data_IF_236008870191
#
_entry.id   IF_236008870191
#
_cell.length_a   1.000
_cell.length_b   1.000
_cell.length_c   1.000
_cell.angle_alpha   90.00
_cell.angle_beta   90.00
_cell.angle_gamma   90.00
#
_symmetry.space_group_name_H-M   'P 1'
#
loop_
_entity.id
_entity.type
_entity.pdbx_description
1 polymer ?
#
# COMPACT_ATOMS: atom_id res chain seq x y z
N UNK A 1 19.16 -1.71 26.79
CA UNK A 1 17.57 -0.62 25.80
C UNK A 1 17.09 -0.08 27.15
N UNK A 2 16.85 1.25 27.07
CA UNK A 2 16.22 2.06 27.93
C UNK A 2 14.37 1.55 28.39
N UNK A 3 14.55 0.46 29.11
CA UNK A 3 13.00 -0.20 29.37
C UNK A 3 11.76 1.23 29.99
N UNK A 4 12.16 2.48 30.44
CA UNK A 4 11.60 3.20 31.18
C UNK A 4 11.12 4.18 29.69
N UNK A 5 11.61 4.92 29.15
CA UNK A 5 11.58 5.76 27.76
C UNK A 5 10.57 4.97 27.05
N UNK A 6 11.03 3.77 26.93
CA UNK A 6 10.38 2.99 25.65
C UNK A 6 8.83 2.54 26.12
N UNK A 7 8.39 2.25 27.49
CA UNK A 7 7.58 2.38 28.29
C UNK A 7 6.46 3.49 28.07
N UNK A 8 7.01 4.99 28.58
CA UNK A 8 6.56 5.90 28.32
C UNK A 8 6.11 5.74 26.99
N UNK A 9 6.85 5.93 25.87
CA UNK A 9 6.70 6.01 24.65
C UNK A 9 5.22 4.99 24.17
N UNK A 10 5.04 3.87 24.63
CA UNK A 10 4.28 2.77 24.51
C UNK A 10 2.72 3.52 24.89
N UNK A 11 2.99 3.98 26.05
CA UNK A 11 1.50 4.80 27.44
C UNK A 11 1.09 5.66 26.21
N UNK A 12 2.09 6.43 25.94
CA UNK A 12 1.75 7.81 24.84
C UNK A 12 1.36 7.22 23.54
N UNK A 13 1.03 6.51 23.05
CA UNK A 13 0.85 5.82 21.82
C UNK A 13 -0.81 4.78 22.22
N UNK A 14 -0.98 4.79 23.64
CA UNK A 14 -2.26 4.08 24.01
C UNK A 14 -2.29 2.72 23.67
N UNK A 15 -0.72 1.91 24.06
CA UNK A 15 -0.91 0.90 24.19
C UNK A 15 -1.37 -0.12 25.79
N UNK A 16 -2.31 -0.64 25.19
CA UNK A 16 -3.08 -1.36 26.65
C UNK A 16 -2.49 -1.62 27.53
N UNK A 17 -2.34 -1.42 29.02
CA UNK A 17 -1.62 -1.85 30.01
C UNK A 17 -1.00 -2.91 30.24
N UNK A 18 -1.78 -4.20 29.83
CA UNK A 18 -1.56 -5.41 30.09
C UNK A 18 -0.46 -6.62 28.78
N UNK A 19 -0.39 -5.18 27.46
CA UNK A 19 0.49 -5.23 26.46
C UNK A 19 1.61 -4.86 26.86
N UNK A 20 2.06 -4.06 27.76
CA UNK A 20 3.48 -3.42 27.72
C UNK A 20 4.67 -4.52 27.88
N UNK A 21 4.26 -4.87 29.36
CA UNK A 21 5.41 -5.73 29.59
C UNK A 21 5.76 -6.98 28.35
N UNK A 22 4.68 -7.77 27.38
CA UNK A 22 5.26 -8.29 26.06
C UNK A 22 6.00 -7.29 25.24
N UNK A 23 5.41 -6.16 25.26
CA UNK A 23 5.96 -5.24 24.10
C UNK A 23 7.97 -4.87 24.62
N UNK A 24 7.96 -4.64 25.90
CA UNK A 24 9.16 -4.57 26.23
C UNK A 24 10.16 -5.64 25.81
N UNK A 25 9.95 -6.83 26.61
CA UNK A 25 10.39 -8.05 26.39
C UNK A 25 10.74 -8.46 24.88
N UNK A 26 9.23 -8.30 24.10
CA UNK A 26 10.09 -8.36 22.74
C UNK A 26 10.78 -7.50 21.82
N UNK A 27 11.65 -6.00 22.54
CA UNK A 27 11.77 -5.02 21.89
C UNK A 27 13.49 -5.58 22.59
N UNK A 28 13.44 -5.97 23.85
CA UNK A 28 14.63 -5.91 24.17
C UNK A 28 15.30 -7.31 23.72
N UNK A 29 14.35 -8.14 23.41
CA UNK A 29 15.39 -9.25 22.72
C UNK A 29 15.78 -8.84 21.09
N UNK A 30 14.55 -8.26 20.82
CA UNK A 30 15.10 -7.41 19.37
C UNK A 30 16.49 -6.70 19.46
N UNK A 31 16.63 -5.95 20.29
CA UNK A 31 17.85 -5.62 20.35
C UNK A 31 19.27 -6.34 21.22
N UNK A 32 18.86 -7.38 21.67
CA UNK A 32 19.83 -8.41 21.87
C UNK A 32 20.28 -9.50 20.84
N UNK A 33 19.21 -9.30 19.52
CA UNK A 33 19.35 -10.03 18.36
C UNK A 33 20.37 -9.53 17.33
N UNK A 34 19.92 -8.25 17.18
CA UNK A 34 20.74 -6.77 16.89
C UNK A 34 22.59 -6.59 16.74
N UNK A 35 22.46 -6.94 18.67
CA UNK A 35 24.03 -6.85 19.48
C UNK A 35 24.60 -7.77 18.64
N UNK A 36 23.78 -9.09 18.63
CA UNK A 36 25.02 -10.49 18.32
C UNK A 36 24.64 -10.60 16.89
N UNK A 37 23.97 -10.22 15.91
CA UNK A 37 24.16 -9.88 14.73
C UNK A 37 25.30 -8.58 14.37
N UNK A 38 25.57 -7.77 14.77
CA UNK A 38 26.30 -6.77 14.85
C UNK A 38 25.96 -5.43 14.40
N UNK A 39 24.62 -5.10 13.99
CA UNK A 39 24.30 -3.82 13.60
C UNK A 39 22.92 -3.92 14.14
N UNK A 40 22.10 -2.33 13.86
CA UNK A 40 20.72 -2.13 13.49
C UNK A 40 20.34 -1.42 11.79
N UNK A 41 20.18 -2.62 11.44
CA UNK A 41 19.91 -2.77 10.08
C UNK A 41 18.74 -3.20 9.36
N UNK A 42 18.11 -3.35 8.49
CA UNK A 42 17.13 -3.34 7.35
C UNK A 42 17.89 -5.04 7.67
N UNK A 43 18.62 -5.73 7.17
CA UNK A 43 18.89 -6.98 6.85
C UNK A 43 18.89 -7.98 8.32
N UNK A 44 18.81 -7.40 9.86
CA UNK A 44 18.87 -7.70 10.91
C UNK A 44 17.50 -7.49 11.12
N UNK A 45 16.53 -6.36 11.01
CA UNK A 45 15.16 -6.77 11.09
C UNK A 45 14.04 -7.60 10.53
N UNK A 46 14.51 -7.95 9.01
CA UNK A 46 13.84 -8.84 8.31
C UNK A 46 14.85 -10.24 8.72
N UNK A 47 15.52 -10.46 9.30
CA UNK A 47 16.39 -11.69 9.92
C UNK A 47 15.74 -12.25 11.07
N UNK A 48 14.86 -11.03 11.74
CA UNK A 48 15.05 -11.18 13.34
C UNK A 48 12.89 -11.70 12.88
N UNK A 49 12.46 -10.89 11.69
CA UNK A 49 11.10 -11.04 11.22
C UNK A 49 11.09 -12.89 10.74
N UNK A 50 11.60 -13.39 10.49
CA UNK A 50 12.28 -14.60 9.92
C UNK A 50 12.05 -15.70 11.19
N UNK A 51 12.85 -15.32 12.15
CA UNK A 51 12.60 -15.73 13.94
C UNK A 51 11.27 -15.68 13.92
N UNK A 52 10.64 -14.78 14.50
CA UNK A 52 9.23 -14.84 14.64
C UNK A 52 8.48 -15.48 13.68
N UNK A 53 8.57 -15.78 12.42
CA UNK A 53 7.65 -16.62 11.48
C UNK A 53 7.80 -17.70 12.03
N UNK A 54 9.67 -18.26 11.83
CA UNK A 54 9.31 -19.78 12.57
C UNK A 54 8.77 -20.09 14.15
N UNK A 55 8.76 -18.70 15.04
CA UNK A 55 8.40 -19.37 16.10
C UNK A 55 6.65 -19.31 16.51
N UNK A 56 6.02 -19.03 15.37
CA UNK A 56 4.88 -18.43 15.19
C UNK A 56 4.53 -17.15 15.90
N UNK A 57 5.43 -16.40 16.18
CA UNK A 57 5.28 -15.17 16.99
C UNK A 57 4.96 -13.85 16.17
N UNK A 58 4.92 -14.09 14.93
CA UNK A 58 4.20 -13.23 13.54
C UNK A 58 3.06 -11.99 13.54
N UNK A 59 3.06 -11.82 14.72
CA UNK A 59 1.85 -10.99 14.93
C UNK A 59 1.62 -9.76 14.46
N UNK A 60 0.65 -8.77 13.95
CA UNK A 60 0.70 -7.08 12.97
C UNK A 60 0.96 -6.36 14.92
N UNK A 61 0.53 -6.84 15.85
CA UNK A 61 1.12 -6.09 16.93
C UNK A 61 2.67 -6.54 17.52
N UNK A 62 3.40 -7.26 16.98
CA UNK A 62 4.35 -7.60 17.39
C UNK A 62 5.37 -6.81 16.53
N UNK A 63 4.95 -6.65 14.87
CA UNK A 63 5.54 -6.11 14.60
C UNK A 63 5.59 -4.27 14.05
N UNK A 64 4.68 -4.20 14.88
CA UNK A 64 4.35 -2.76 15.08
C UNK A 64 4.89 -2.22 17.03
N UNK A 65 5.09 -3.15 17.47
CA UNK A 65 6.23 -2.77 18.49
C UNK A 65 7.41 -2.46 18.03
N UNK A 66 8.04 -2.97 17.10
CA UNK A 66 9.30 -3.67 16.85
C UNK A 66 9.65 -1.97 16.04
N UNK A 67 8.50 -1.82 14.70
CA UNK A 67 8.35 -0.20 14.49
C UNK A 67 8.45 0.64 15.47
N UNK A 68 7.41 0.59 16.47
CA UNK A 68 7.78 2.05 17.57
C UNK A 68 8.79 1.99 18.57
N UNK A 69 9.91 0.48 18.89
CA UNK A 69 11.22 0.80 19.11
C UNK A 69 11.58 1.32 17.92
N UNK A 70 11.90 0.97 17.13
CA UNK A 70 12.92 1.49 15.64
C UNK A 70 12.95 2.94 15.86
N UNK A 71 11.65 3.49 16.06
CA UNK A 71 11.40 4.83 16.08
C UNK A 71 11.99 5.44 17.48
N UNK A 72 11.84 4.70 18.42
CA UNK A 72 12.28 5.36 20.01
C UNK A 72 13.84 5.55 19.98
N UNK A 73 14.52 4.30 19.40
CA UNK A 73 16.15 5.04 19.86
C UNK A 73 16.74 5.37 18.00
N UNK A 74 15.61 5.99 17.37
CA UNK A 74 16.34 6.70 16.55
C UNK A 74 17.05 5.75 15.23
N UNK A 75 16.41 4.89 15.06
CA UNK A 75 16.78 3.50 14.06
C UNK A 75 16.07 4.13 12.61
N UNK A 76 15.98 4.46 11.89
CA UNK A 76 15.23 5.12 10.52
C UNK A 76 14.96 3.59 10.13
N UNK A 77 16.23 3.24 9.83
CA UNK A 77 16.19 2.21 8.74
C UNK A 77 15.62 0.70 9.41
N UNK A 78 15.77 0.41 10.77
CA UNK A 78 14.77 -0.86 11.39
C UNK A 78 13.48 -0.28 11.57
N UNK A 79 12.81 0.90 12.12
CA UNK A 79 11.72 1.38 11.71
C UNK A 79 11.00 1.30 10.63
N UNK A 80 11.64 1.45 9.28
CA UNK A 80 11.26 1.13 7.92
C UNK A 80 11.01 -0.38 7.40
N UNK A 81 11.45 -1.00 7.90
CA UNK A 81 11.92 -1.84 7.84
C UNK A 81 11.27 -3.08 8.10
N UNK A 82 10.67 -2.63 9.38
CA UNK A 82 9.46 -3.36 10.21
C UNK A 82 7.82 -2.93 9.55
N UNK A 83 8.31 -1.51 9.03
CA UNK A 83 7.10 -0.97 8.31
C UNK A 83 6.69 -1.81 7.05
N UNK A 84 7.40 -1.97 6.57
CA UNK A 84 7.67 -2.89 5.35
C UNK A 84 7.11 -4.14 5.08
N UNK A 85 7.41 -5.09 6.29
CA UNK A 85 7.18 -6.64 6.86
C UNK A 85 5.41 -6.37 7.01
N UNK A 86 5.07 -5.23 7.88
CA UNK A 86 3.83 -4.82 7.84
C UNK A 86 2.59 -4.47 6.30
N UNK A 87 3.81 -4.19 5.61
CA UNK A 87 2.50 -3.38 4.11
C UNK A 87 2.42 -4.81 3.57
N UNK A 88 0.93 -4.43 3.27
CA UNK A 88 0.07 -5.35 2.73
C UNK A 88 0.62 -7.39 3.12
N UNK A 89 0.60 -7.45 4.10
CA UNK A 89 0.61 -8.61 5.04
C UNK A 89 -0.53 -9.35 4.96
N UNK A 90 -1.51 -8.64 4.66
CA UNK A 90 -2.96 -8.86 4.89
C UNK A 90 -3.62 -9.34 3.67
N UNK A 91 -2.46 -8.51 2.30
CA UNK A 91 -3.52 -9.18 0.99
C UNK A 91 -3.13 -10.33 0.10
N UNK A 92 -2.16 -11.34 0.85
CA UNK A 92 -2.48 -12.69 0.13
C UNK A 92 -3.27 -13.66 0.45
N UNK A 93 -3.93 -13.19 2.35
CA UNK A 93 -4.58 -13.94 2.90
C UNK A 93 -6.10 -13.77 2.03
N UNK A 94 -6.13 -12.36 1.93
CA UNK A 94 -7.12 -11.85 1.25
C UNK A 94 -7.56 -12.50 -0.49
N UNK A 95 -6.60 -12.55 -1.21
CA UNK A 95 -6.86 -13.00 -2.30
C UNK A 95 -7.11 -14.39 -2.08
N UNK A 96 -6.57 -15.12 -1.03
CA UNK A 96 -6.53 -16.88 -0.36
C UNK A 96 -7.98 -17.00 -0.76
N UNK A 97 -8.96 -16.26 0.67
CA UNK A 97 -9.97 -16.09 0.90
C UNK A 97 -10.66 -15.93 -0.48
N UNK A 98 -10.63 -15.18 -0.73
CA UNK A 98 -11.62 -14.56 -1.82
C UNK A 98 -11.66 -15.18 -3.42
N UNK A 99 -11.02 -16.02 -3.10
CA UNK A 99 -10.90 -17.33 -4.24
C UNK A 99 -11.68 -18.36 -4.23
N UNK A 100 -11.51 -18.54 -2.70
CA UNK A 100 -12.11 -20.08 -2.31
C UNK A 100 -13.53 -19.15 -2.20
N UNK A 101 -13.56 -17.89 -1.45
CA UNK A 101 -15.44 -17.40 -1.57
C UNK A 101 -15.68 -17.74 -2.88
N UNK A 102 -15.29 -16.58 -3.89
CA UNK A 102 -16.35 -16.80 -5.37
C UNK A 102 -15.67 -18.21 -6.15
N UNK A 103 -15.24 -19.24 -6.06
CA UNK A 103 -14.63 -19.70 -7.40
C UNK A 103 -14.35 -21.15 -6.85
N UNK A 104 -14.77 -21.43 -5.23
CA UNK A 104 -15.16 -22.86 -4.59
C UNK A 104 -13.54 -22.98 -3.95
N UNK A 105 -12.90 -24.16 -2.87
CA UNK A 105 -11.93 -24.34 -2.37
C UNK A 105 -10.72 -25.07 -3.22
N UNK A 106 -11.51 -26.22 -4.49
CA UNK A 106 -11.00 -26.96 -5.33
C UNK A 106 -9.91 -26.24 -6.09
N UNK A 107 -10.60 -25.03 -6.89
CA UNK A 107 -9.81 -23.90 -7.71
C UNK A 107 -8.47 -23.46 -6.81
N UNK A 108 -8.91 -22.97 -5.46
CA UNK A 108 -8.31 -21.85 -4.88
C UNK A 108 -7.09 -22.87 -4.28
N UNK A 109 -7.66 -24.03 -3.92
CA UNK A 109 -5.99 -24.75 -3.60
C UNK A 109 -5.12 -25.15 -4.58
N UNK A 110 -5.79 -25.58 -5.88
CA UNK A 110 -4.90 -25.64 -7.12
C UNK A 110 -4.06 -24.76 -7.54
N UNK A 111 -4.88 -23.21 -7.68
CA UNK A 111 -3.87 -21.97 -7.89
C UNK A 111 -2.42 -21.85 -6.91
N UNK A 112 -3.20 -22.45 -5.15
CA UNK A 112 -2.07 -21.90 -4.45
C UNK A 112 -1.31 -22.88 -4.28
N UNK A 113 -1.16 -24.47 -5.06
CA UNK A 113 0.15 -25.26 -4.59
C UNK A 113 0.87 -25.75 -4.67
N UNK A 114 1.81 -25.95 -3.97
CA UNK A 114 2.86 -25.71 -3.73
C UNK A 114 3.77 -24.62 -3.70
N UNK A 115 2.74 -23.65 -3.27
CA UNK A 115 3.15 -21.96 -2.57
C UNK A 115 2.68 -21.57 -1.04
N UNK A 116 1.16 -22.21 -0.99
CA UNK A 116 0.95 -21.83 -0.05
C UNK A 116 0.75 -20.07 0.57
N UNK A 117 0.39 -19.54 1.02
CA UNK A 117 0.23 -18.50 1.89
C UNK A 117 1.38 -17.94 2.32
N UNK A 118 1.79 -16.83 2.15
CA UNK A 118 3.06 -15.90 2.50
C UNK A 118 2.66 -16.15 4.57
N UNK A 119 3.65 -16.38 5.11
CA UNK A 119 3.45 -15.81 6.58
C UNK A 119 3.44 -14.37 6.47
N UNK A 120 2.59 -13.88 7.45
CA UNK A 120 2.41 -12.30 7.90
C UNK A 120 4.05 -11.63 8.15
N UNK A 121 4.48 -10.82 7.69
CA UNK A 121 5.73 -10.65 8.10
C UNK A 121 6.88 -10.76 7.59
N UNK A 122 6.61 -11.61 6.05
CA UNK A 122 7.56 -11.76 5.37
C UNK A 122 8.68 -10.85 4.83
N UNK A 123 9.44 -10.49 4.73
CA UNK A 123 10.52 -9.45 3.84
C UNK A 123 10.27 -9.39 2.67
N UNK A 124 10.20 -8.06 2.37
CA UNK A 124 10.10 -7.49 0.98
C UNK A 124 10.53 -8.38 -0.06
N UNK A 125 11.42 -8.21 -0.27
CA UNK A 125 12.31 -9.43 -1.53
C UNK A 125 11.70 -10.92 -1.77
N UNK A 126 10.88 -11.41 -0.85
CA UNK A 126 10.50 -12.86 -0.89
C UNK A 126 8.90 -12.54 -1.29
N UNK A 127 7.96 -10.98 -1.04
CA UNK A 127 6.76 -11.12 -1.77
C UNK A 127 6.42 -11.62 -3.03
N UNK A 128 6.90 -11.22 -4.00
CA UNK A 128 7.12 -11.70 -5.67
C UNK A 128 6.65 -13.34 -5.61
N UNK A 129 7.64 -14.00 -4.69
CA UNK A 129 7.86 -15.67 -4.96
C UNK A 129 5.98 -16.01 -4.45
N UNK A 130 5.34 -15.42 -3.55
CA UNK A 130 4.28 -15.99 -3.30
C UNK A 130 2.74 -15.43 -4.33
N UNK A 131 3.42 -14.07 -4.72
CA UNK A 131 2.02 -13.91 -4.85
C UNK A 131 1.97 -13.58 -6.82
N UNK A 132 3.03 -13.44 -7.34
CA UNK A 132 3.22 -13.46 -9.20
C UNK A 132 2.49 -15.17 -9.41
N UNK A 133 3.03 -16.02 -9.09
CA UNK A 133 2.81 -17.23 -10.13
C UNK A 133 1.62 -17.89 -9.63
N UNK A 134 0.71 -17.10 -7.82
CA UNK A 134 -1.26 -17.00 -8.00
C UNK A 134 -1.57 -16.62 -8.84
N UNK A 135 -1.27 -15.44 -9.26
CA UNK A 135 -1.95 -14.56 -10.09
C UNK A 135 -1.70 -15.09 -11.52
N UNK A 136 -0.70 -15.80 -12.06
CA UNK A 136 -0.46 -16.58 -13.26
C UNK A 136 -1.18 -17.60 -13.42
N UNK A 137 -1.45 -18.38 -12.11
CA UNK A 137 -2.20 -19.51 -12.14
C UNK A 137 -4.16 -18.99 -12.15
N UNK A 138 -4.43 -18.54 -11.60
CA UNK A 138 -5.79 -17.33 -11.70
C UNK A 138 -6.21 -16.84 -12.96
N UNK A 139 -5.43 -16.15 -13.68
CA UNK A 139 -5.34 -15.76 -14.93
C UNK A 139 -5.52 -16.82 -16.30
N UNK A 140 -4.70 -18.20 -16.17
CA UNK A 140 -4.98 -19.24 -16.76
C UNK A 140 -5.96 -19.82 -16.56
N UNK A 141 -6.32 -20.15 -15.25
CA UNK A 141 -7.50 -20.60 -15.33
C UNK A 141 -8.90 -20.46 -15.27
N UNK A 142 -9.03 -18.85 -15.07
CA UNK A 142 -9.92 -18.01 -15.51
C UNK A 142 -10.35 -16.93 -16.64
N UNK A 143 -9.25 -16.96 -17.24
CA UNK A 143 -9.03 -16.01 -17.69
C UNK A 143 -9.37 -14.35 -17.54
N UNK A 144 -8.57 -13.44 -18.78
CA UNK A 144 -8.27 -12.32 -18.18
C UNK A 144 -9.62 -11.17 -17.43
N UNK A 145 -10.57 -11.44 -17.48
CA UNK A 145 -11.38 -10.46 -17.63
C UNK A 145 -12.17 -10.82 -15.78
N UNK A 146 -12.19 -12.33 -15.82
CA UNK A 146 -12.64 -12.48 -14.27
C UNK A 146 -11.50 -12.74 -13.46
N UNK A 147 -10.17 -12.79 -13.85
CA UNK A 147 -8.92 -12.38 -12.78
C UNK A 147 -8.98 -10.74 -12.88
N UNK A 148 -9.56 -9.96 -13.23
CA UNK A 148 -9.97 -8.60 -13.45
C UNK A 148 -10.41 -8.27 -12.14
N UNK A 149 -12.34 -8.58 -12.36
CA UNK A 149 -13.35 -9.01 -11.93
C UNK A 149 -12.78 -9.25 -10.28
N UNK A 150 -11.96 -10.20 -9.60
CA UNK A 150 -11.53 -10.76 -8.54
C UNK A 150 -10.64 -9.55 -8.08
N UNK A 151 -9.50 -8.86 -8.75
CA UNK A 151 -9.16 -7.65 -7.93
C UNK A 151 -9.51 -6.57 -7.92
N UNK A 152 -10.80 -6.13 -9.34
CA UNK A 152 -11.25 -4.63 -8.87
C UNK A 152 -11.54 -4.32 -7.55
N UNK A 153 -11.52 -4.97 -6.35
CA UNK A 153 -11.93 -4.37 -5.32
C UNK A 153 -10.72 -4.59 -4.39
N UNK A 154 -9.55 -4.32 -4.81
CA UNK A 154 -8.37 -3.92 -3.91
C UNK A 154 -8.36 -5.06 -3.07
N UNK A 155 -7.11 -5.66 -2.97
CA UNK A 155 -6.76 -6.82 -1.86
C UNK A 155 -6.40 -6.41 -0.50
N UNK A 156 -6.50 -5.18 -0.45
CA UNK A 156 -5.80 -4.52 0.83
C UNK A 156 -6.82 -3.99 2.02
N UNK A 157 -6.64 -3.73 3.06
CA UNK A 157 -7.54 -3.28 3.69
C UNK A 157 -8.16 -1.77 3.64
N UNK A 158 -9.22 -1.61 3.15
CA UNK A 158 -9.02 0.20 2.71
C UNK A 158 -10.37 0.65 3.74
N UNK A 159 -10.16 1.87 4.21
CA UNK A 159 -10.99 2.52 5.05
C UNK A 159 -12.52 2.60 4.98
N UNK A 160 -13.01 2.99 5.63
CA UNK A 160 -14.29 2.90 5.04
C UNK A 160 -14.37 5.17 4.67
N UNK A 161 -14.38 5.11 3.63
CA UNK A 161 -14.09 6.53 3.32
C UNK A 161 -15.69 7.28 3.27
N UNK A 162 -16.28 7.89 4.32
CA UNK A 162 -17.27 8.18 4.17
C UNK A 162 -17.24 9.64 4.53
N UNK A 163 -16.51 10.24 4.33
CA UNK A 163 -16.47 11.09 4.18
C UNK A 163 -16.12 12.23 2.45
N UNK A 164 -15.64 10.68 1.95
CA UNK A 164 -15.36 10.92 0.47
C UNK A 164 -17.06 11.48 0.18
N UNK A 165 -18.25 10.73 0.66
CA UNK A 165 -19.82 11.28 0.32
C UNK A 165 -20.28 12.76 0.75
N UNK A 166 -19.74 12.76 2.26
CA UNK A 166 -19.50 14.26 2.76
C UNK A 166 -19.38 15.55 1.77
N UNK A 167 -18.09 15.42 0.93
CA UNK A 167 -17.44 15.72 0.06
C UNK A 167 -18.01 15.64 -1.15
N UNK A 168 -18.30 15.28 -1.66
CA UNK A 168 -19.28 14.91 -2.80
C UNK A 168 -20.31 15.76 -2.84
N UNK A 169 -21.57 15.66 -1.74
CA UNK A 169 -22.67 16.15 -1.75
C UNK A 169 -23.01 17.65 -1.82
N UNK A 170 -21.41 17.99 -0.79
CA UNK A 170 -21.18 19.41 -0.74
C UNK A 170 -20.87 20.44 -1.87
N UNK A 171 -20.63 19.24 -2.99
CA UNK A 171 -20.24 20.17 -4.76
C UNK A 171 -21.27 20.42 -5.19
N UNK A 172 -21.10 21.41 -6.06
CA UNK A 172 -22.38 21.33 -7.37
C UNK A 172 -22.12 20.68 -8.46
N UNK A 173 -21.28 20.13 -8.38
CA UNK A 173 -20.95 19.24 -9.84
C UNK A 173 -19.39 17.98 -9.50
N UNK A 174 -19.54 17.32 -10.42
CA UNK A 174 -18.12 16.33 -10.01
C UNK A 174 -16.63 17.21 -10.36
N UNK A 175 -16.66 18.47 -11.81
CA UNK A 175 -15.88 19.07 -11.33
C UNK A 175 -14.85 20.06 -10.59
N UNK A 176 -16.10 20.73 -9.65
CA UNK A 176 -16.07 21.45 -8.38
C UNK A 176 -15.85 19.93 -7.07
N UNK A 177 -16.10 18.63 -7.08
CA UNK A 177 -15.49 17.81 -6.83
C UNK A 177 -13.73 17.35 -6.59
N UNK A 178 -13.63 17.30 -8.06
CA UNK A 178 -12.52 17.11 -8.70
C UNK A 178 -11.67 18.46 -8.27
N UNK A 179 -11.95 19.86 -8.23
CA UNK A 179 -10.64 20.32 -7.52
C UNK A 179 -10.93 20.72 -6.12
N UNK A 180 -11.51 20.20 -5.30
CA UNK A 180 -12.08 20.39 -3.57
C UNK A 180 -10.94 19.08 -3.31
N UNK A 181 -11.26 17.77 -4.02
CA UNK A 181 -10.10 16.59 -3.61
C UNK A 181 -8.42 17.30 -3.84
N UNK A 182 -8.12 18.02 -5.01
CA UNK A 182 -6.96 18.12 -4.90
C UNK A 182 -6.31 19.39 -4.07
N UNK A 183 -7.36 20.30 -3.98
CA UNK A 183 -6.84 21.39 -3.01
C UNK A 183 -6.64 20.72 -1.52
N UNK A 184 -7.65 19.78 -1.10
CA UNK A 184 -6.93 18.68 0.07
C UNK A 184 -6.64 17.89 -0.06
N UNK A 185 -5.93 17.22 -1.01
CA UNK A 185 -4.49 16.67 -0.89
C UNK A 185 -3.97 17.37 -0.85
N UNK A 186 -3.45 18.53 -1.50
CA UNK A 186 -1.77 19.30 -1.97
C UNK A 186 -2.14 20.02 0.01
N UNK A 187 -3.01 20.51 0.61
CA UNK A 187 -3.13 21.14 2.04
C UNK A 187 -2.56 19.84 3.09
N UNK A 188 -3.24 18.61 2.64
CA UNK A 188 -2.63 17.30 3.47
C UNK A 188 -0.69 17.36 3.57
N UNK A 189 -0.49 17.41 1.84
CA UNK A 189 0.89 17.08 1.69
C UNK A 189 1.94 18.54 2.16
N UNK A 190 0.97 19.92 2.00
CA UNK A 190 1.95 21.52 3.06
C UNK A 190 1.57 20.68 4.26
N UNK A 191 1.11 20.58 4.58
CA UNK A 191 1.04 20.23 6.54
C UNK A 191 2.16 19.66 6.86
N UNK A 192 2.44 18.04 5.95
CA UNK A 192 3.18 17.40 6.50
C UNK A 192 4.55 17.86 6.18
N UNK A 193 4.60 18.38 5.20
CA UNK A 193 5.98 19.29 5.05
C UNK A 193 6.47 20.29 6.32
N UNK A 194 5.30 21.22 6.45
CA UNK A 194 5.49 22.30 7.48
C UNK A 194 5.66 21.74 8.57
N UNK A 195 5.10 20.65 9.11
CA UNK A 195 5.50 19.75 10.36
C UNK A 195 6.66 19.28 10.46
N UNK A 196 7.20 18.69 9.27
CA UNK A 196 8.50 17.79 8.97
C UNK A 196 8.42 16.15 9.32
N UNK A 197 6.79 16.36 9.35
CA UNK A 197 5.94 14.75 9.40
C UNK A 197 6.07 13.91 7.90
N UNK A 198 6.61 12.90 7.62
CA UNK A 198 5.95 12.15 6.59
C UNK A 198 4.56 11.94 6.24
N UNK A 199 4.31 11.72 4.83
CA UNK A 199 3.28 11.38 4.05
C UNK A 199 3.29 9.89 4.01
N UNK A 200 2.72 9.19 5.01
CA UNK A 200 3.03 7.45 5.08
C UNK A 200 4.17 7.22 5.18
N UNK A 201 5.14 7.08 4.50
CA UNK A 201 6.64 6.72 4.09
C UNK A 201 7.12 8.02 3.60
N UNK A 202 6.68 8.74 2.78
CA UNK A 202 7.30 10.11 2.03
C UNK A 202 7.83 10.99 3.07
N UNK A 203 9.05 11.55 2.37
CA UNK A 203 9.39 13.03 2.91
C UNK A 203 8.38 13.90 2.19
N UNK A 204 8.16 14.93 2.29
CA UNK A 204 7.54 16.10 1.39
C UNK A 204 8.09 17.21 0.79
N UNK A 205 8.74 17.39 0.02
CA UNK A 205 10.02 18.61 -0.24
C UNK A 205 8.75 19.56 -1.03
N UNK A 206 9.68 20.67 -1.41
CA UNK A 206 9.41 21.99 -2.55
C UNK A 206 9.15 20.96 -3.91
N UNK A 207 9.82 20.12 -4.61
CA UNK A 207 10.17 19.61 -5.44
C UNK A 207 9.02 18.33 -5.36
N UNK A 208 8.38 17.93 -4.76
CA UNK A 208 7.24 17.08 -4.28
C UNK A 208 5.88 17.92 -4.71
N UNK A 209 6.14 18.81 -3.57
CA UNK A 209 4.44 19.98 -4.24
C UNK A 209 4.62 20.02 -5.22
N UNK A 210 6.02 20.74 -5.44
CA UNK A 210 5.44 21.61 -7.07
C UNK A 210 5.27 20.23 -8.15
N UNK A 211 5.90 19.38 -7.96
CA UNK A 211 5.14 17.69 -8.82
C UNK A 211 3.98 17.84 -9.08
N UNK A 212 3.11 17.29 -7.47
CA UNK A 212 1.52 17.50 -7.44
C UNK A 212 0.84 18.55 -7.72
N UNK A 213 0.95 19.71 -7.64
CA UNK A 213 0.82 20.99 -7.88
C UNK A 213 0.52 21.27 -9.67
N UNK A 214 1.43 20.55 -10.49
CA UNK A 214 2.04 20.81 -12.12
C UNK A 214 1.15 19.48 -12.42
N UNK A 215 0.69 18.21 -11.83
CA UNK A 215 0.26 16.87 -12.05
C UNK A 215 -1.21 16.74 -12.20
N UNK A 216 -1.85 17.51 -13.29
CA UNK A 216 -3.43 17.87 -12.77
C UNK A 216 -4.47 16.44 -12.43
N UNK A 217 -3.76 15.51 -12.91
CA UNK A 217 -4.43 13.61 -12.93
C UNK A 217 -3.76 13.31 -11.15
N UNK A 218 -2.92 13.99 -10.28
CA UNK A 218 -2.52 13.53 -9.24
C UNK A 218 -3.35 13.99 -8.15
N UNK A 219 -3.72 13.53 -7.59
CA UNK A 219 -4.86 13.77 -6.04
C UNK A 219 -6.37 13.89 -6.32
N UNK A 220 -6.31 15.03 -7.57
CA UNK A 220 -7.43 14.97 -8.07
C UNK A 220 -8.12 14.53 -9.24
N UNK A 221 -7.48 14.85 -10.06
CA UNK A 221 -8.01 13.51 -11.51
C UNK A 221 -8.59 14.31 -12.40
N UNK A 222 -8.58 14.21 -13.71
CA UNK A 222 -9.28 14.77 -15.00
C UNK A 222 -10.46 14.06 -15.63
N UNK A 223 -11.41 14.90 -15.62
CA UNK A 223 -12.79 14.53 -16.38
C UNK A 223 -12.25 14.92 -17.58
N UNK A 224 -12.96 14.09 -18.34
CA UNK A 224 -13.36 13.94 -19.97
C UNK A 224 -14.38 13.40 -20.26
N UNK A 225 -15.45 14.25 -20.51
CA UNK A 225 -16.83 13.30 -20.54
C UNK A 225 -16.93 12.85 -19.09
N UNK A 226 -17.47 11.40 -19.65
CA UNK A 226 -18.25 10.33 -17.83
C UNK A 226 -16.60 9.74 -17.57
N UNK A 227 -15.33 10.12 -17.80
CA UNK A 227 -14.41 9.38 -17.38
C UNK A 227 -13.50 10.27 -16.71
N UNK A 228 -12.86 9.93 -15.40
CA UNK A 228 -12.12 10.54 -14.50
C UNK A 228 -11.05 9.99 -14.98
N UNK A 229 -9.79 10.52 -15.36
CA UNK A 229 -8.42 10.10 -15.14
C UNK A 229 -7.40 10.49 -13.90
N UNK A 230 -7.14 9.37 -13.04
CA UNK A 230 -6.46 9.71 -12.24
C UNK A 230 -4.74 8.73 -12.58
N UNK A 231 -3.51 9.69 -11.64
CA UNK A 231 -2.32 9.13 -11.55
C UNK A 231 -1.76 9.34 -10.24
N UNK A 232 -1.46 8.02 -10.44
CA UNK A 232 -0.97 7.84 -8.58
C UNK A 232 0.52 9.09 -8.41
N UNK A 233 0.41 9.46 -7.33
CA UNK A 233 1.69 10.50 -6.32
C UNK A 233 2.72 8.85 -6.76
N UNK A 234 4.06 8.82 -6.87
CA UNK A 234 4.92 7.76 -6.86
C UNK A 234 4.91 7.81 -5.64
N UNK A 235 4.86 6.47 -5.03
CA UNK A 235 5.66 6.00 -3.63
C UNK A 235 6.49 6.44 -2.57
N UNK A 236 7.58 6.97 -3.55
CA UNK A 236 8.54 7.53 -2.98
C UNK A 236 8.73 8.91 -3.94
N UNK A 237 8.34 9.61 -3.94
CA UNK A 237 8.41 10.94 -5.12
C UNK A 237 9.54 11.84 -5.12
N UNK A 238 10.16 12.33 -4.17
CA UNK A 238 11.42 12.57 -3.73
C UNK A 238 12.42 11.80 -4.89
N UNK A 239 12.74 10.58 -4.07
CA UNK A 239 13.64 9.87 -4.87
C UNK A 239 13.34 9.22 -6.95
N UNK A 240 12.12 9.04 -6.84
CA UNK A 240 11.27 8.96 -7.99
C UNK A 240 11.78 10.07 -9.08
N UNK A 241 11.72 11.53 -8.20
CA UNK A 241 11.94 12.90 -9.52
C UNK A 241 13.22 13.09 -9.67
N UNK A 242 14.33 12.07 -8.78
CA UNK A 242 15.83 12.29 -8.47
C UNK A 242 16.67 11.28 -9.63
N UNK A 243 15.82 9.70 -9.45
CA UNK A 243 16.39 8.68 -9.78
C UNK A 243 16.05 8.96 -11.66
N UNK A 244 17.01 8.34 -12.16
CA UNK A 244 17.64 8.03 -13.86
C UNK A 244 17.48 6.83 -13.88
N UNK A 245 17.92 5.67 -13.19
CA UNK A 245 17.75 4.07 -13.81
C UNK A 245 16.42 4.26 -13.54
N UNK A 246 16.01 3.42 -15.17
CA UNK A 246 14.34 3.45 -15.30
C UNK A 246 13.69 2.20 -14.60
N UNK A 247 14.79 1.57 -13.94
CA UNK A 247 14.31 -0.05 -13.23
C UNK A 247 13.90 0.76 -11.26
N UNK A 248 15.07 1.61 -11.22
CA UNK A 248 14.69 1.99 -9.82
C UNK A 248 13.79 3.30 -9.99
N UNK A 249 13.49 4.03 -10.69
CA UNK A 249 12.43 4.78 -11.10
C UNK A 249 11.18 4.65 -10.85
N UNK A 250 10.94 3.22 -11.38
CA UNK A 250 9.69 2.51 -11.46
C UNK A 250 9.86 1.47 -10.05
N UNK A 251 10.34 1.22 -9.44
CA UNK A 251 10.17 0.81 -7.87
C UNK A 251 9.85 1.90 -6.51
N UNK A 252 10.82 3.05 -7.02
CA UNK A 252 9.73 4.45 -6.35
C UNK A 252 9.06 4.37 -6.52
N UNK A 253 8.07 4.53 -7.74
CA UNK A 253 7.02 4.72 -8.08
C UNK A 253 5.25 3.79 -7.78
N UNK A 254 6.08 2.77 -7.41
CA UNK A 254 5.25 1.52 -7.09
C UNK A 254 5.04 1.17 -5.57
N UNK A 255 3.53 1.98 -5.56
CA UNK A 255 3.18 1.83 -3.73
C UNK A 255 2.73 0.27 -3.14
N UNK A 256 3.19 -0.83 -4.24
CA UNK A 256 2.60 -2.40 -4.09
C UNK A 256 3.70 -3.18 -3.54
N UNK A 257 4.30 -3.02 -1.91
CA UNK A 257 5.17 -3.96 -1.85
C UNK A 257 5.62 -5.61 -2.43
N UNK A 258 4.04 -6.20 -2.94
CA UNK A 258 4.10 -7.40 -3.69
C UNK A 258 4.64 -7.17 -4.74
N UNK A 259 4.54 -6.17 -5.50
CA UNK A 259 4.66 -5.58 -6.77
C UNK A 259 6.06 -5.09 -7.16
N UNK A 260 6.70 -3.89 -6.12
CA UNK A 260 7.82 -3.26 -6.50
C UNK A 260 9.29 -3.99 -6.34
N UNK A 261 9.32 -4.97 -5.47
CA UNK A 261 10.14 -5.97 -5.24
C UNK A 261 10.64 -6.66 -6.29
N UNK A 262 9.54 -7.16 -7.27
CA UNK A 262 9.36 -7.74 -8.88
C UNK A 262 9.77 -6.73 -9.79
N UNK A 263 9.60 -5.61 -9.83
CA UNK A 263 10.24 -4.43 -10.37
C UNK A 263 11.82 -4.28 -10.62
N UNK A 264 12.42 -4.46 -9.23
CA UNK A 264 13.21 -4.17 -8.78
C UNK A 264 14.30 -5.29 -8.86
N UNK A 265 13.94 -6.88 -9.13
CA UNK A 265 14.46 -7.84 -9.45
C UNK A 265 14.43 -8.17 -10.49
N UNK A 266 13.59 -7.54 -11.34
CA UNK A 266 13.57 -8.05 -12.73
C UNK A 266 12.84 -9.36 -12.67
N UNK A 267 11.87 -9.89 -11.43
CA UNK A 267 11.31 -10.83 -11.58
C UNK A 267 10.13 -11.13 -12.89
N UNK A 268 9.39 -12.11 -13.49
CA UNK A 268 8.29 -11.72 -13.78
C UNK A 268 6.98 -11.75 -13.05
N UNK A 269 6.03 -10.45 -13.99
CA UNK A 269 5.31 -9.91 -12.96
C UNK A 269 4.07 -10.52 -13.63
N UNK A 270 2.56 -10.52 -13.47
CA UNK A 270 1.13 -11.32 -13.70
C UNK A 270 0.98 -9.19 -13.76
N UNK A 271 1.16 -8.02 -14.98
CA UNK A 271 0.69 -6.90 -14.86
C UNK A 271 -0.95 -6.63 -14.27
N UNK A 272 -1.68 -8.01 -14.63
CA UNK A 272 -3.12 -7.95 -14.22
C UNK A 272 -3.37 -7.51 -12.84
N UNK A 273 -2.22 -8.35 -12.19
CA UNK A 273 -2.34 -8.05 -10.43
C UNK A 273 -2.03 -6.45 -10.58
N UNK A 274 -2.15 -5.21 -11.15
CA UNK A 274 -2.41 -3.99 -10.69
C UNK A 274 -3.64 -3.80 -11.02
N UNK A 275 -4.58 -4.49 -11.53
CA UNK A 275 -5.94 -4.16 -11.22
C UNK A 275 -6.93 -4.02 -9.65
N UNK A 276 -5.87 -4.89 -8.50
CA UNK A 276 -5.75 -5.03 -7.11
C UNK A 276 -5.50 -2.78 -6.98
N UNK A 277 -4.57 -2.36 -7.75
CA UNK A 277 -4.47 -0.94 -7.67
C UNK A 277 -5.50 -0.18 -8.00
N UNK A 278 -6.61 -0.43 -8.91
CA UNK A 278 -7.68 0.16 -9.35
C UNK A 278 -8.52 0.00 -8.35
N UNK A 279 -8.94 -0.70 -7.25
CA UNK A 279 -10.00 -1.08 -6.18
C UNK A 279 -9.40 0.24 -5.60
N UNK A 280 -8.40 0.80 -5.43
CA UNK A 280 -7.54 1.04 -4.58
C UNK A 280 -8.02 2.97 -4.67
N UNK A 281 -8.54 3.18 -6.04
CA UNK A 281 -9.17 4.49 -6.98
C UNK A 281 -10.79 3.95 -6.94
N UNK A 282 -11.04 2.93 -7.05
CA UNK A 282 -12.86 2.80 -7.03
C UNK A 282 -13.44 2.75 -5.79
N UNK A 283 -12.70 2.61 -4.71
CA UNK A 283 -13.44 3.07 -2.73
C UNK A 283 -13.72 3.79 -2.57
N UNK A 284 -12.81 4.87 -3.30
CA UNK A 284 -13.34 6.87 -2.87
C UNK A 284 -14.16 6.88 -3.42
N UNK A 285 -14.66 6.73 -4.48
CA UNK A 285 -15.77 7.31 -5.64
C UNK A 285 -16.60 6.35 -5.59
N UNK A 286 -17.14 4.88 -5.06
CA UNK A 286 -17.81 4.50 -4.74
C UNK A 286 -18.40 4.87 -3.52
N UNK A 287 -17.68 5.54 -2.84
CA UNK A 287 -18.29 5.78 -1.49
C UNK A 287 -18.57 7.39 -1.52
N UNK A 288 -18.29 8.02 -2.57
CA UNK A 288 -18.77 9.38 -2.95
C UNK A 288 -20.13 9.27 -4.02
N UNK A 289 -20.39 8.43 -4.65
CA UNK A 289 -21.64 8.11 -5.54
C UNK A 289 -22.39 7.43 -4.60
N UNK A 290 -22.36 6.46 -3.78
CA UNK A 290 -23.16 5.66 -2.80
C UNK A 290 -23.35 4.74 -4.59
N UNK A 291 -22.28 4.30 -5.35
CA UNK A 291 -22.72 2.94 -6.04
C UNK A 291 -21.53 2.77 -6.89
N UNK A 292 -21.59 1.23 -7.17
CA UNK A 292 -20.57 0.64 -7.70
C UNK A 292 -20.27 1.52 -8.94
N UNK A 293 -18.65 1.79 -9.53
CA UNK A 293 -17.74 1.69 -10.62
C UNK A 293 -16.80 0.78 -11.64
N UNK A 294 -16.76 1.54 -12.42
CA UNK A 294 -16.08 0.55 -13.30
C UNK A 294 -14.36 1.31 -13.24
N UNK A 295 -13.19 0.93 -13.14
CA UNK A 295 -12.10 1.84 -13.07
C UNK A 295 -10.99 0.14 -13.55
N UNK A 296 -10.34 0.92 -14.81
CA UNK A 296 -10.11 0.25 -16.00
C UNK A 296 -8.20 1.25 -15.65
N UNK A 297 -7.16 -0.17 -15.65
CA UNK A 297 -5.85 0.32 -15.45
C UNK A 297 -5.19 0.51 -17.01
N UNK A 298 -4.60 2.02 -17.22
CA UNK A 298 -4.25 2.41 -18.28
C UNK A 298 -2.79 2.16 -18.56
N UNK A 299 -1.82 2.45 -17.21
CA UNK A 299 -0.47 2.68 -17.04
C UNK A 299 -0.20 1.82 -15.82
N UNK A 300 0.72 1.07 -16.02
CA UNK A 300 1.04 0.87 -14.90
C UNK A 300 2.63 0.14 -15.16
N UNK A 301 3.67 0.60 -13.96
CA UNK A 301 5.22 0.21 -13.46
C UNK A 301 5.44 -1.34 -13.81
N UNK A 302 4.17 -2.25 -13.53
CA UNK A 302 4.77 -3.64 -14.18
C UNK A 302 4.69 -3.67 -15.82
N UNK A 303 4.30 -3.02 -16.33
CA UNK A 303 4.38 -3.05 -17.81
C UNK A 303 5.88 -1.83 -18.57
N UNK A 304 6.19 -1.73 -17.60
CA UNK A 304 7.11 -0.71 -17.84
C UNK A 304 6.94 1.05 -18.18
N UNK A 305 5.72 1.21 -17.71
CA UNK A 305 5.69 3.04 -17.56
C UNK A 305 6.26 3.72 -17.00
N UNK A 306 6.33 4.47 -16.66
CA UNK A 306 6.60 5.56 -15.75
C UNK A 306 5.71 6.45 -15.06
N UNK A 307 4.57 5.69 -14.83
CA UNK A 307 3.30 6.15 -14.30
C UNK A 307 2.33 4.85 -13.95
N UNK A 308 1.64 4.94 -12.92
CA UNK A 308 0.32 4.15 -12.47
C UNK A 308 -0.98 5.12 -12.81
N UNK A 309 -1.78 4.75 -14.15
CA UNK A 309 -2.70 5.92 -14.74
C UNK A 309 -4.00 4.99 -14.68
N UNK A 310 -5.23 5.19 -14.43
CA UNK A 310 -6.48 4.69 -14.14
C UNK A 310 -7.52 5.81 -14.74
N UNK A 311 -8.74 5.14 -15.02
CA UNK A 311 -9.88 5.86 -16.01
C UNK A 311 -10.75 4.70 -15.00
N UNK A 312 -11.40 6.26 -14.21
CA UNK A 312 -12.70 5.91 -13.76
C UNK A 312 -13.77 6.47 -14.49
N UNK A 313 -14.47 5.07 -14.36
CA UNK A 313 -16.04 5.47 -15.23
C UNK A 313 -17.01 5.71 -14.59
N UNK A 314 -17.99 7.00 -14.34
CA UNK A 314 -18.68 7.46 -14.14
C UNK A 314 -20.18 7.31 -14.27
N UNK A 315 -20.87 6.73 -13.76
CA UNK A 315 -22.59 6.32 -14.20
C UNK A 315 -23.18 7.44 -14.83
N UNK A 316 -23.75 7.53 -16.28
CA UNK A 316 -24.48 8.68 -16.96
C UNK A 316 -24.80 9.66 -16.36
N UNK A 317 -25.98 9.37 -15.27
CA UNK A 317 -27.08 9.99 -14.36
C UNK A 317 -26.20 11.11 -13.61
N UNK A 318 -25.19 10.99 -13.56
CA UNK A 318 -23.85 11.97 -12.63
C UNK A 318 -23.23 12.63 -13.69
N UNK A 319 -22.93 12.70 -15.10
CA UNK A 319 -21.97 13.71 -15.44
C UNK A 319 -23.52 14.94 -16.04
N UNK A 320 -24.95 14.78 -16.15
CA UNK A 320 -26.19 14.91 -16.45
C UNK A 320 -26.38 16.09 -15.78
N UNK A 321 -25.91 16.36 -14.43
CA UNK A 321 -26.04 16.81 -13.63
C UNK A 321 -24.99 17.89 -13.39
N UNK A 322 -24.00 18.39 -14.36
CA UNK A 322 -22.96 19.19 -14.32
C UNK A 322 -22.82 19.75 -15.21
N UNK A 323 -24.12 20.03 -15.75
CA UNK A 323 -24.57 21.56 -17.02
C UNK A 323 -25.49 22.24 -16.21
#
# INVERSE_FOLDING_TARGET
>A
MDKQGFRELLEGRKVPVDKIEAALALAERFEQFAIQTGSFSRETAWAFSTALIAEGQNTEENFLTLARYGLFFNQQEVFVAFLEVLDGGEAQENLYRRVGERYGTALRDEVFAGIGVAPYGIPAPEKPRYMQPVIERLERALGADACRALLADSLRDLPEYAWERELYLSCANVDEYLLQKKARFAAQLETCQREGRLFFAQEITDAVLDYVRNEPEVGGGVRVGNIVYETKIPFLTKEALAETDPTLKRYYICHCPWAREAVKSGAAVAPLFCNCSAGFHKKPWEAALGQEVQVDVLESVLQGHDRCRFAIHLPEGVVEQSR
#
